data_IF_984345093735
#
_entry.id   IF_984345093735
#
_cell.length_a   1.000
_cell.length_b   1.000
_cell.length_c   1.000
_cell.angle_alpha   90.00
_cell.angle_beta   90.00
_cell.angle_gamma   90.00
#
_symmetry.space_group_name_H-M   'P 1'
#
loop_
_entity.id
_entity.type
_entity.pdbx_description
1 polymer ?
#
# COMPACT_ATOMS: atom_id res chain seq x y z
N UNK A 1 -17.24 28.56 -9.21
CA UNK A 1 -18.51 27.85 -8.63
C UNK A 1 -17.57 26.49 -9.18
N UNK A 2 -17.81 26.19 -10.34
CA UNK A 2 -17.47 24.76 -11.03
C UNK A 2 -16.27 24.12 -10.59
N UNK A 3 -14.92 24.96 -10.02
CA UNK A 3 -13.86 24.33 -10.16
C UNK A 3 -13.58 23.57 -8.83
N UNK A 4 -14.70 23.58 -8.03
CA UNK A 4 -14.13 22.85 -6.46
C UNK A 4 -14.68 21.62 -6.54
N UNK A 5 -15.49 21.30 -7.08
CA UNK A 5 -16.21 19.93 -7.27
C UNK A 5 -14.89 18.83 -8.28
N UNK A 6 -13.87 19.03 -9.04
CA UNK A 6 -13.52 18.52 -9.82
C UNK A 6 -12.25 18.13 -8.71
N UNK A 7 -12.10 18.78 -7.87
CA UNK A 7 -10.72 18.39 -6.98
C UNK A 7 -11.19 17.57 -5.36
N UNK A 8 -12.42 17.20 -5.63
CA UNK A 8 -12.55 16.25 -4.20
C UNK A 8 -12.22 15.08 -4.58
N UNK A 9 -12.06 14.00 -3.64
CA UNK A 9 -11.73 13.02 -4.04
C UNK A 9 -13.10 12.35 -4.27
N UNK A 10 -13.28 11.31 -4.42
CA UNK A 10 -14.64 10.15 -4.85
C UNK A 10 -14.32 8.99 -4.54
N UNK A 11 -14.97 8.37 -3.43
CA UNK A 11 -14.87 6.98 -3.23
C UNK A 11 -15.70 6.21 -3.93
N UNK A 12 -15.16 4.50 -4.15
CA UNK A 12 -16.45 3.72 -4.56
C UNK A 12 -15.79 2.19 -4.27
N UNK A 13 -16.39 1.61 -4.09
CA UNK A 13 -16.42 -0.22 -3.26
C UNK A 13 -17.13 -1.27 -4.20
N UNK A 14 -16.15 -1.63 -4.34
CA UNK A 14 -16.45 -2.79 -5.63
C UNK A 14 -16.42 -4.19 -5.21
N UNK A 15 -17.66 -5.08 -4.84
CA UNK A 15 -17.63 -6.70 -4.64
C UNK A 15 -18.33 -7.65 -5.34
N UNK A 16 -17.33 -8.35 -5.49
CA UNK A 16 -18.08 -9.93 -5.89
C UNK A 16 -19.03 -10.09 -5.70
N UNK A 17 -20.24 -10.29 -6.57
CA UNK A 17 -21.73 -11.05 -6.18
C UNK A 17 -21.15 -12.28 -5.34
N UNK A 18 -21.99 -13.19 -4.54
CA UNK A 18 -21.42 -13.96 -3.63
C UNK A 18 -21.75 -15.60 -4.67
N UNK A 19 -22.01 -15.59 -6.19
CA UNK A 19 -21.98 -16.29 -6.71
C UNK A 19 -20.80 -16.88 -7.24
N UNK A 20 -19.79 -15.25 -7.65
CA UNK A 20 -18.54 -15.48 -8.41
C UNK A 20 -17.57 -14.63 -7.53
N UNK A 21 -17.85 -14.54 -6.35
CA UNK A 21 -16.96 -14.30 -5.05
C UNK A 21 -15.75 -15.66 -4.80
N UNK A 22 -15.17 -16.33 -5.52
CA UNK A 22 -14.43 -17.36 -5.41
C UNK A 22 -13.09 -17.06 -4.74
N UNK A 23 -13.18 -15.41 -4.93
CA UNK A 23 -11.04 -15.68 -4.53
C UNK A 23 -11.39 -15.33 -2.65
N UNK A 24 -12.54 -14.26 -2.30
CA UNK A 24 -12.93 -14.96 -0.89
C UNK A 24 -12.78 -16.06 -0.33
N UNK A 25 -13.85 -17.22 -1.07
CA UNK A 25 -14.20 -18.09 -0.40
C UNK A 25 -12.80 -19.25 -0.24
N UNK A 26 -11.63 -19.08 -1.44
CA UNK A 26 -10.38 -19.56 -1.55
C UNK A 26 -9.84 -19.44 -0.43
N UNK A 27 -9.69 -17.57 0.01
CA UNK A 27 -8.90 -17.64 1.23
C UNK A 27 -9.37 -17.50 2.15
N UNK A 28 -10.58 -17.89 2.54
CA UNK A 28 -11.12 -18.01 4.05
C UNK A 28 -10.72 -19.57 4.20
N UNK A 29 -11.06 -20.30 3.22
CA UNK A 29 -10.45 -21.88 3.18
C UNK A 29 -9.14 -22.12 3.36
N UNK A 30 -7.98 -20.91 3.18
CA UNK A 30 -6.81 -21.34 3.15
C UNK A 30 -6.37 -20.92 4.96
N UNK A 31 -7.17 -19.40 5.30
CA UNK A 31 -6.76 -19.05 6.36
C UNK A 31 -7.14 -20.41 7.62
N UNK A 32 -8.53 -21.11 7.24
CA UNK A 32 -8.94 -21.31 8.28
C UNK A 32 -8.28 -22.96 8.36
N UNK A 33 -7.88 -23.65 7.05
CA UNK A 33 -6.68 -24.47 7.29
C UNK A 33 -5.51 -24.99 7.13
N UNK A 34 -4.51 -23.58 6.59
CA UNK A 34 -3.07 -23.37 7.20
C UNK A 34 -2.88 -22.30 8.22
N UNK A 35 -3.65 -21.39 8.74
CA UNK A 35 -3.55 -20.57 9.73
C UNK A 35 -4.00 -21.43 10.98
N UNK A 36 -5.07 -21.89 10.97
CA UNK A 36 -5.91 -22.52 11.84
C UNK A 36 -7.03 -22.51 12.40
N UNK A 37 -6.93 -20.49 11.97
CA UNK A 37 -8.41 -19.64 12.57
C UNK A 37 -9.53 -20.24 12.30
N UNK A 38 -9.87 -21.41 13.09
CA UNK A 38 -11.34 -22.11 12.78
C UNK A 38 -12.72 -21.15 13.59
N UNK A 39 -12.49 -19.73 14.27
CA UNK A 39 -13.32 -18.67 14.33
C UNK A 39 -13.68 -17.95 13.95
N UNK A 40 -12.55 -17.60 12.05
CA UNK A 40 -13.11 -17.03 11.04
C UNK A 40 -14.25 -17.61 10.36
N UNK A 41 -15.82 -16.90 10.57
CA UNK A 41 -16.87 -17.91 9.63
C UNK A 41 -16.74 -17.49 8.26
N UNK A 42 -16.39 -16.36 8.31
CA UNK A 42 -17.17 -15.44 6.98
C UNK A 42 -15.85 -14.53 6.47
N UNK A 43 -15.18 -14.49 5.31
CA UNK A 43 -14.67 -13.42 4.45
C UNK A 43 -14.96 -12.57 3.32
N UNK A 44 -14.97 -11.39 3.01
CA UNK A 44 -15.22 -10.88 2.18
C UNK A 44 -14.55 -9.73 1.64
N UNK A 45 -14.12 -9.63 0.45
CA UNK A 45 -13.18 -8.62 -0.58
C UNK A 45 -13.42 -7.81 -1.25
N UNK A 46 -13.66 -6.77 -1.06
CA UNK A 46 -14.15 -5.50 -1.12
C UNK A 46 -12.61 -4.55 -1.95
N UNK A 47 -13.05 -4.37 -3.40
CA UNK A 47 -11.95 -3.31 -4.26
C UNK A 47 -12.61 -2.11 -3.96
N UNK A 48 -11.65 -1.33 -3.18
CA UNK A 48 -11.82 0.30 -2.86
C UNK A 48 -10.71 0.85 -4.08
N UNK A 49 -11.60 2.14 -4.50
CA UNK A 49 -10.83 2.76 -5.92
C UNK A 49 -11.34 4.38 -5.16
N UNK A 50 -10.43 5.27 -5.08
CA UNK A 50 -9.85 6.31 -4.80
C UNK A 50 -9.97 7.11 -5.81
N UNK A 51 -10.61 8.25 -6.38
CA UNK A 51 -10.67 9.01 -7.75
C UNK A 51 -10.91 10.66 -7.44
N UNK A 52 -9.58 11.28 -7.81
CA UNK A 52 -9.11 12.30 -7.56
C UNK A 52 -9.30 13.21 -9.32
N UNK A 53 -10.36 14.21 -9.35
CA UNK A 53 -10.17 15.07 -10.91
C UNK A 53 -11.06 14.34 -11.92
N UNK A 54 -12.52 14.02 -11.13
CA UNK A 54 -13.86 13.61 -12.14
C UNK A 54 -14.63 14.51 -11.59
N UNK A 55 -15.63 15.09 -12.83
CA UNK A 55 -16.81 15.45 -12.67
C UNK A 55 -18.13 14.70 -11.95
N UNK A 56 -19.11 14.84 -11.27
CA UNK A 56 -19.70 13.26 -10.48
C UNK A 56 -20.15 12.73 -12.07
N UNK A 57 -20.98 13.41 -13.00
CA UNK A 57 -21.28 12.67 -14.05
C UNK A 57 -20.27 11.38 -14.78
N UNK A 58 -19.44 12.04 -15.17
CA UNK A 58 -18.27 10.78 -15.53
C UNK A 58 -18.13 9.71 -14.59
N UNK A 59 -17.53 9.97 -12.54
CA UNK A 59 -17.75 9.52 -12.00
C UNK A 59 -18.86 8.24 -12.07
N UNK A 60 -19.84 8.79 -11.96
CA UNK A 60 -21.42 7.80 -12.36
C UNK A 60 -21.43 7.11 -13.47
N UNK A 61 -20.59 7.64 -14.38
CA UNK A 61 -20.18 6.48 -15.43
C UNK A 61 -19.23 5.42 -15.55
N UNK A 62 -18.03 6.16 -14.74
CA UNK A 62 -16.98 5.01 -14.95
C UNK A 62 -17.30 4.22 -13.67
N UNK A 63 -18.13 4.22 -12.38
CA UNK A 63 -18.63 3.50 -11.99
C UNK A 63 -19.43 1.90 -12.28
N UNK A 64 -20.07 2.14 -13.76
CA UNK A 64 -20.49 1.07 -14.17
C UNK A 64 -19.83 0.71 -15.06
N UNK A 65 -18.84 0.99 -16.03
CA UNK A 65 -18.12 0.93 -17.01
C UNK A 65 -16.74 0.29 -16.93
N UNK A 66 -16.06 1.06 -15.51
CA UNK A 66 -15.02 1.08 -15.68
C UNK A 66 -14.06 -0.14 -13.93
N UNK A 67 -14.88 0.73 -13.07
CA UNK A 67 -14.53 0.17 -11.92
C UNK A 67 -15.44 -0.99 -11.59
N UNK A 68 -16.23 -1.17 -12.05
CA UNK A 68 -17.27 -2.69 -11.90
C UNK A 68 -18.23 -3.12 -13.01
N UNK A 69 -18.18 -4.55 -12.93
CA UNK A 69 -19.37 -5.38 -13.92
C UNK A 69 -20.46 -5.47 -13.47
N UNK A 70 -21.90 -5.01 -13.80
CA UNK A 70 -22.98 -4.76 -12.98
C UNK A 70 -23.81 -6.01 -12.93
N UNK A 71 -23.20 -7.27 -14.04
CA UNK A 71 -23.78 -8.31 -14.41
C UNK A 71 -23.04 -9.30 -12.51
N UNK A 72 -21.62 -8.87 -12.45
CA UNK A 72 -21.24 -9.81 -11.31
C UNK A 72 -20.64 -9.11 -10.08
N UNK A 73 -20.92 -8.17 -10.04
CA UNK A 73 -20.17 -6.72 -8.80
C UNK A 73 -21.43 -6.00 -8.61
N UNK A 74 -21.24 -5.61 -7.42
CA UNK A 74 -22.25 -4.96 -6.56
C UNK A 74 -21.17 -3.61 -6.22
N UNK A 75 -21.58 -2.43 -5.78
CA UNK A 75 -20.96 -1.19 -5.99
C UNK A 75 -21.48 -0.45 -4.89
N UNK A 76 -20.87 -0.22 -4.15
CA UNK A 76 -21.38 0.96 -2.92
C UNK A 76 -20.74 1.91 -2.38
N UNK A 77 -21.48 2.94 -1.99
CA UNK A 77 -20.70 4.26 -1.57
C UNK A 77 -19.81 4.28 -0.16
N UNK A 78 -20.24 3.58 0.75
CA UNK A 78 -19.73 2.73 2.20
C UNK A 78 -19.61 1.67 2.12
N UNK A 79 -18.71 0.94 2.54
CA UNK A 79 -18.30 -0.01 3.11
C UNK A 79 -19.69 -0.82 4.24
N UNK A 80 -20.10 -1.65 4.03
CA UNK A 80 -21.14 -3.02 4.43
C UNK A 80 -20.38 -3.63 5.33
N UNK A 81 -20.46 -3.57 6.62
CA UNK A 81 -19.85 -4.35 7.03
C UNK A 81 -21.02 -4.22 8.41
N UNK A 82 -20.90 -5.73 8.94
CA UNK A 82 -21.98 -6.00 10.18
C UNK A 82 -21.40 -5.94 11.53
N UNK A 83 -21.94 -5.44 12.35
CA UNK A 83 -21.54 -5.02 13.95
C UNK A 83 -20.82 -6.26 14.61
N UNK A 84 -19.93 -5.96 14.24
CA UNK A 84 -18.54 -7.46 15.42
C UNK A 84 -17.87 -7.74 14.26
N UNK A 85 -18.02 -7.08 13.13
CA UNK A 85 -17.24 -7.46 11.66
C UNK A 85 -15.38 -6.82 12.02
N UNK A 86 -14.27 -7.45 11.59
CA UNK A 86 -13.24 -6.59 12.04
C UNK A 86 -13.18 -6.53 10.61
N UNK A 87 -12.99 -4.87 10.08
CA UNK A 87 -12.42 -4.47 8.90
C UNK A 87 -10.82 -3.90 8.71
N UNK A 88 -10.37 -3.96 7.70
CA UNK A 88 -8.71 -3.45 7.30
C UNK A 88 -8.42 -3.55 6.16
N UNK A 89 -7.86 -2.37 5.56
CA UNK A 89 -7.65 -2.44 3.83
C UNK A 89 -5.72 -2.70 3.61
N UNK A 90 -5.39 -3.00 2.41
CA UNK A 90 -4.57 -2.78 2.51
C UNK A 90 -4.05 -2.43 0.47
N UNK A 91 -2.85 -1.49 0.31
CA UNK A 91 -2.53 -0.59 -0.47
C UNK A 91 -0.79 -0.74 -0.77
N UNK A 92 -0.85 -0.85 -2.40
CA UNK A 92 0.02 -0.89 -2.70
C UNK A 92 1.62 0.51 -1.52
N UNK A 93 2.40 0.22 -1.33
CA UNK A 93 3.46 1.08 -1.18
C UNK A 93 3.66 2.38 -1.99
N UNK A 94 4.16 3.40 -1.63
CA UNK A 94 4.49 4.41 -2.46
C UNK A 94 5.65 4.03 -3.53
N UNK A 95 5.43 4.02 -4.75
CA UNK A 95 6.61 3.82 -5.75
C UNK A 95 6.26 2.47 -6.39
N UNK A 96 4.86 1.39 -5.99
CA UNK A 96 4.73 0.37 -6.39
C UNK A 96 3.31 0.56 -7.84
N UNK A 97 3.48 -0.33 -8.68
CA UNK A 97 2.90 -0.55 -9.54
C UNK A 97 1.56 -0.71 -9.43
N UNK A 98 0.54 -0.09 -9.38
CA UNK A 98 -1.24 -0.02 -9.05
C UNK A 98 -1.40 -0.23 -10.08
N UNK A 99 -1.28 -1.47 -10.93
CA UNK A 99 -2.04 -2.43 -12.52
C UNK A 99 -3.72 -1.95 -12.00
N UNK A 100 -4.25 -1.83 -11.45
CA UNK A 100 -5.29 -1.77 -11.58
C UNK A 100 -5.86 0.11 -11.68
N UNK A 101 -5.51 0.72 -10.30
CA UNK A 101 -5.35 2.05 -10.98
C UNK A 101 -4.93 2.84 -12.31
N UNK A 102 -4.04 2.35 -12.93
CA UNK A 102 -3.49 2.44 -13.62
C UNK A 102 -4.25 2.28 -15.20
N UNK A 103 -4.76 1.13 -15.00
CA UNK A 103 -6.23 0.65 -16.22
C UNK A 103 -7.60 1.34 -16.14
N UNK A 104 -7.79 2.16 -15.12
CA UNK A 104 -8.89 2.54 -14.59
C UNK A 104 -7.94 4.24 -15.09
N UNK A 105 -7.23 4.72 -14.74
CA UNK A 105 -7.12 5.67 -15.47
C UNK A 105 -7.01 5.95 -16.71
N UNK A 106 -6.81 5.18 -17.26
CA UNK A 106 -6.58 4.75 -19.08
C UNK A 106 -7.55 4.77 -19.56
N UNK A 107 -8.72 3.78 -19.01
CA UNK A 107 -10.36 3.47 -19.71
C UNK A 107 -11.05 4.81 -18.89
N UNK A 108 -10.67 5.61 -18.44
CA UNK A 108 -11.50 6.73 -18.01
C UNK A 108 -11.23 8.01 -19.28
N UNK A 109 -9.75 8.50 -19.06
CA UNK A 109 -8.76 9.00 -20.12
C UNK A 109 -9.74 8.71 -21.71
N UNK A 110 -9.93 7.22 -22.25
CA UNK A 110 -10.40 6.92 -23.55
C UNK A 110 -11.66 7.25 -23.40
N UNK A 111 -12.66 7.38 -22.36
CA UNK A 111 -13.77 7.80 -22.23
C UNK A 111 -14.40 8.79 -22.20
N UNK A 112 -13.70 10.15 -21.42
CA UNK A 112 -13.94 11.45 -21.59
C UNK A 112 -12.98 12.10 -22.34
N UNK A 113 -11.82 11.59 -22.76
CA UNK A 113 -11.32 12.11 -24.32
C UNK A 113 -10.69 13.47 -23.35
N UNK A 114 -10.66 13.46 -21.93
CA UNK A 114 -10.00 14.84 -21.23
C UNK A 114 -8.51 14.07 -20.89
N UNK A 115 -8.49 14.46 -19.84
CA UNK A 115 -7.08 14.44 -18.76
C UNK A 115 -7.44 13.02 -18.21
N UNK A 116 -6.08 12.57 -17.72
CA UNK A 116 -5.83 11.35 -17.55
C UNK A 116 -6.58 11.56 -15.70
N UNK A 117 -7.10 11.20 -14.92
CA UNK A 117 -7.64 11.42 -13.65
C UNK A 117 -6.28 10.85 -12.27
N UNK A 118 -6.26 10.84 -11.51
CA UNK A 118 -5.74 10.04 -10.21
C UNK A 118 -6.58 9.48 -9.48
N UNK A 119 -6.02 7.87 -9.66
CA UNK A 119 -6.76 6.46 -9.17
C UNK A 119 -6.26 6.07 -7.89
N UNK A 120 -6.27 5.96 -6.94
CA UNK A 120 -5.37 4.55 -5.71
C UNK A 120 -6.76 3.29 -5.77
N UNK A 121 -5.90 2.24 -5.39
CA UNK A 121 -6.35 1.14 -5.21
C UNK A 121 -6.59 0.66 -4.03
N UNK A 122 -7.20 0.29 -3.37
CA UNK A 122 -6.87 -0.97 -1.56
C UNK A 122 -7.98 -1.95 -1.95
N UNK A 123 -7.63 -2.82 -1.26
CA UNK A 123 -8.04 -3.97 -1.17
C UNK A 123 -8.69 -4.00 0.34
N UNK A 124 -9.80 -4.17 0.80
CA UNK A 124 -10.87 -3.77 1.79
C UNK A 124 -10.81 -6.11 2.18
N UNK A 125 -10.64 -6.05 3.18
CA UNK A 125 -10.89 -7.45 3.77
C UNK A 125 -11.75 -7.14 5.17
N UNK A 126 -13.08 -7.93 4.96
CA UNK A 126 -13.88 -7.90 5.89
C UNK A 126 -14.31 -9.09 6.32
N UNK A 127 -13.87 -9.50 7.84
CA UNK A 127 -13.72 -10.87 8.82
C UNK A 127 -15.07 -10.46 9.68
N UNK A 128 -16.15 -11.90 10.01
CA UNK A 128 -16.92 -12.55 10.48
C UNK A 128 -16.51 -13.49 11.28
N UNK A 129 -16.52 -12.97 12.59
CA UNK A 129 -16.22 -14.54 13.71
C UNK A 129 -15.79 -14.16 14.66
N UNK A 130 -15.69 -14.73 15.78
CA UNK A 130 -14.52 -14.73 17.38
C UNK A 130 -13.53 -14.51 17.00
N UNK A 131 -12.85 -13.21 16.12
CA UNK A 131 -11.39 -13.17 16.10
C UNK A 131 -10.57 -12.59 17.83
N UNK A 132 -9.29 -12.85 18.02
CA UNK A 132 -8.78 -12.36 18.61
C UNK A 132 -8.18 -11.56 18.16
N UNK A 133 -7.05 -10.62 18.62
CA UNK A 133 -5.86 -9.69 18.02
C UNK A 133 -4.74 -10.31 17.43
N UNK A 134 -4.79 -11.58 17.81
CA UNK A 134 -3.59 -12.28 17.47
C UNK A 134 -4.06 -12.97 15.77
N UNK A 135 -5.37 -13.43 16.17
CA UNK A 135 -5.50 -14.10 14.59
C UNK A 135 -5.58 -12.92 13.94
N UNK A 136 -6.53 -11.57 14.26
CA UNK A 136 -6.37 -10.78 12.70
C UNK A 136 -4.65 -10.12 12.43
N UNK A 137 -3.70 -10.59 13.56
CA UNK A 137 -2.21 -10.02 12.92
C UNK A 137 -1.52 -10.99 12.34
N UNK A 138 -2.15 -12.76 12.17
CA UNK A 138 -2.05 -13.33 11.53
C UNK A 138 -2.33 -13.35 10.31
N UNK A 139 -3.64 -13.36 10.00
CA UNK A 139 -4.28 -12.43 8.92
C UNK A 139 -3.90 -11.38 7.89
N UNK A 140 -3.07 -10.24 8.41
CA UNK A 140 -2.36 -9.35 7.98
C UNK A 140 -1.15 -9.60 7.29
N UNK A 141 -0.58 -10.53 8.27
CA UNK A 141 0.27 -10.94 7.75
C UNK A 141 0.65 -11.76 6.60
N UNK A 142 -0.60 -12.52 6.54
CA UNK A 142 -0.89 -13.17 5.21
C UNK A 142 -1.22 -12.93 4.10
N UNK A 143 -1.99 -11.84 4.23
CA UNK A 143 -2.23 -11.37 3.14
C UNK A 143 -1.40 -9.97 2.60
N UNK A 144 -0.88 -9.36 3.57
CA UNK A 144 -0.50 -7.84 3.34
C UNK A 144 1.03 -8.17 2.92
N UNK A 145 1.51 -8.64 1.63
CA UNK A 145 2.89 -8.28 1.56
C UNK A 145 4.28 -7.45 1.75
N UNK A 146 4.54 -7.12 3.09
CA UNK A 146 5.44 -6.09 3.51
C UNK A 146 6.80 -5.42 2.44
N UNK A 147 6.77 -6.41 1.60
CA UNK A 147 8.32 -5.80 -0.13
C UNK A 147 7.11 -4.38 -1.03
N UNK A 148 5.94 -5.24 -1.20
CA UNK A 148 4.62 -4.49 -1.84
C UNK A 148 3.55 -3.48 -1.77
N UNK A 149 3.06 -4.08 -0.52
CA UNK A 149 2.05 -3.81 0.54
C UNK A 149 2.06 -2.84 1.82
N UNK A 150 0.71 -2.22 2.39
CA UNK A 150 1.38 -1.94 3.39
C UNK A 150 -0.24 -2.08 3.82
N UNK A 151 -1.06 -1.96 5.36
CA UNK A 151 -1.85 -1.19 5.74
C UNK A 151 -2.56 -0.22 4.89
N UNK A 152 -3.60 0.21 4.98
CA UNK A 152 -4.44 1.44 4.53
C UNK A 152 -5.24 1.95 5.16
N UNK A 153 -5.34 3.54 5.34
CA UNK A 153 -6.26 4.01 5.89
C UNK A 153 -7.72 3.64 5.79
N UNK A 154 -8.93 3.39 6.21
CA UNK A 154 -10.47 3.57 6.09
C UNK A 154 -10.82 4.94 5.76
N UNK A 155 -10.01 5.95 6.24
CA UNK A 155 -10.74 7.49 6.06
C UNK A 155 -10.51 7.81 4.47
N UNK A 156 -10.93 8.70 3.97
CA UNK A 156 -11.65 9.48 2.65
C UNK A 156 -10.14 10.46 2.90
N UNK A 157 -9.25 10.41 2.09
CA UNK A 157 -7.84 11.48 1.95
C UNK A 157 -8.39 12.43 1.26
N UNK A 158 -8.18 13.93 1.88
CA UNK A 158 -8.45 15.13 0.84
C UNK A 158 -7.82 15.09 -0.10
N UNK A 159 -6.61 14.62 -0.59
CA UNK A 159 -6.34 14.71 -2.50
C UNK A 159 -5.65 13.16 -2.46
N UNK A 160 -5.16 12.51 -3.52
CA UNK A 160 -4.61 11.76 -4.13
C UNK A 160 -2.98 11.90 -4.34
N UNK A 161 -2.73 13.14 -4.49
CA UNK A 161 -1.11 13.62 -4.80
C UNK A 161 -0.83 13.78 -3.72
N UNK A 162 0.54 12.84 -3.57
CA UNK A 162 1.79 12.97 -3.15
C UNK A 162 2.63 13.58 -3.02
N UNK A 163 2.85 14.69 -2.14
CA UNK A 163 4.26 15.50 -2.12
C UNK A 163 5.42 14.73 -1.30
N UNK A 164 6.07 14.40 -2.19
CA UNK A 164 7.46 13.64 -1.91
C UNK A 164 8.34 15.10 -1.03
N UNK A 165 8.91 14.92 0.38
CA UNK A 165 10.02 16.10 0.37
C UNK A 165 11.13 15.31 -0.63
N UNK A 166 11.62 16.02 -1.09
CA UNK A 166 12.60 15.01 -2.04
C UNK A 166 14.41 16.10 -1.51
N UNK A 167 15.13 14.83 -0.63
CA UNK A 167 15.97 15.64 -0.37
C UNK A 167 17.39 16.59 -1.19
N UNK A 168 16.84 17.62 -0.92
CA UNK A 168 18.06 18.43 -1.73
C UNK A 168 19.27 18.25 -2.04
N UNK A 169 19.99 17.73 -1.03
CA UNK A 169 21.60 16.96 -0.43
C UNK A 169 21.13 15.42 0.02
N UNK A 170 22.11 14.52 -0.59
CA UNK A 170 22.63 13.66 0.10
C UNK A 170 23.22 13.36 1.67
N UNK A 171 22.08 12.97 2.42
CA UNK A 171 22.66 12.60 4.14
C UNK A 171 24.13 11.93 3.95
N UNK A 172 24.60 12.66 4.71
CA UNK A 172 26.40 12.49 5.30
C UNK A 172 25.87 11.60 6.65
N UNK A 173 26.71 10.81 6.70
CA UNK A 173 27.02 9.44 7.83
C UNK A 173 28.25 9.89 8.92
N UNK A 174 27.96 11.32 9.30
CA UNK A 174 29.00 12.01 10.21
C UNK A 174 29.65 10.51 11.06
N UNK A 175 30.69 10.13 11.35
CA UNK A 175 31.44 9.70 12.27
C UNK A 175 31.72 7.84 11.65
N UNK A 176 31.52 7.79 10.50
CA UNK A 176 30.85 6.37 10.27
C UNK A 176 32.44 5.62 9.53
N UNK A 177 33.59 6.04 9.15
CA UNK A 177 34.82 6.21 9.06
C UNK A 177 35.65 5.97 10.50
N UNK A 178 35.26 6.56 11.21
CA UNK A 178 35.53 6.25 12.82
C UNK A 178 34.85 4.71 13.89
N UNK A 179 34.01 4.87 13.01
CA UNK A 179 33.09 3.66 13.77
C UNK A 179 34.11 2.13 14.55
N UNK A 180 33.61 1.81 15.67
CA UNK A 180 33.96 1.22 15.94
C UNK A 180 33.78 -0.61 16.30
N UNK A 181 33.87 -1.70 16.16
CA UNK A 181 33.50 -3.01 16.20
C UNK A 181 32.23 -3.41 16.77
N UNK A 182 32.01 -3.37 17.98
CA UNK A 182 31.09 -2.99 18.82
C UNK A 182 29.53 -2.06 18.58
N UNK A 183 30.00 -1.43 17.26
CA UNK A 183 28.87 -0.26 17.33
C UNK A 183 28.38 -0.60 15.83
N UNK A 184 28.87 -1.60 15.39
CA UNK A 184 28.36 -1.91 13.95
C UNK A 184 27.09 -2.59 13.84
N UNK A 185 26.75 -3.53 14.62
CA UNK A 185 25.82 -3.99 15.14
C UNK A 185 24.61 -3.07 15.18
N UNK A 186 24.58 -2.62 16.09
CA UNK A 186 23.55 -1.48 16.34
C UNK A 186 23.56 -0.51 15.15
N UNK A 187 24.12 -0.11 14.48
CA UNK A 187 24.49 0.70 13.14
C UNK A 187 23.11 0.24 12.09
N UNK A 188 23.87 -1.12 11.89
CA UNK A 188 22.91 -1.65 10.74
C UNK A 188 21.67 -2.25 11.09
N UNK A 189 21.41 -2.36 12.31
CA UNK A 189 19.63 -2.18 12.63
C UNK A 189 18.91 -1.52 12.75
N UNK A 190 20.02 -0.36 13.09
CA UNK A 190 19.27 0.94 12.82
C UNK A 190 19.13 1.34 11.61
N UNK A 191 20.09 1.32 10.36
CA UNK A 191 19.49 1.82 9.06
C UNK A 191 19.12 0.73 8.10
N UNK A 192 18.57 -0.23 8.77
CA UNK A 192 17.97 -1.16 8.12
C UNK A 192 18.47 -2.31 6.90
N UNK A 193 20.34 -1.91 6.82
CA UNK A 193 21.08 -2.64 5.75
C UNK A 193 21.06 -3.73 5.90
N UNK A 194 20.83 -4.15 4.56
CA UNK A 194 20.92 -6.10 4.12
C UNK A 194 22.34 -6.41 4.03
N UNK A 195 22.87 -5.84 4.96
CA UNK A 195 24.74 -6.36 4.67
C UNK A 195 24.70 -7.23 5.74
N UNK A 196 26.08 -7.61 6.04
CA UNK A 196 26.94 -8.18 7.35
C UNK A 196 28.12 -7.38 7.95
N UNK A 197 28.17 -7.60 9.43
CA UNK A 197 29.02 -7.23 9.60
C UNK A 197 30.66 -6.64 9.03
N UNK A 198 30.75 -7.80 8.35
CA UNK A 198 32.33 -8.15 7.47
C UNK A 198 32.04 -7.09 5.77
N UNK A 199 31.03 -6.95 5.60
CA UNK A 199 30.54 -5.82 4.64
C UNK A 199 30.71 -4.27 5.04
N UNK A 200 30.06 -4.29 6.36
CA UNK A 200 30.22 -2.69 6.79
C UNK A 200 31.91 -2.46 7.37
N UNK A 201 32.17 -3.77 7.94
CA UNK A 201 34.13 -3.45 7.95
C UNK A 201 34.59 -2.97 6.81
N UNK A 202 34.42 -3.57 5.34
CA UNK A 202 35.25 -3.23 4.65
C UNK A 202 34.54 -1.85 4.15
N UNK A 203 33.76 -1.29 3.78
CA UNK A 203 32.97 -0.37 3.41
C UNK A 203 33.71 0.69 4.79
N UNK A 204 33.44 0.44 5.92
CA UNK A 204 33.71 1.81 7.10
C UNK A 204 35.43 1.73 6.55
N UNK A 205 36.29 0.86 6.49
CA UNK A 205 38.02 0.73 5.91
C UNK A 205 38.71 1.60 5.09
N UNK A 206 37.36 0.93 3.63
CA UNK A 206 37.27 1.75 2.32
C UNK A 206 37.74 3.10 2.99
N UNK A 207 36.61 4.02 3.74
CA UNK A 207 36.29 5.78 3.54
C UNK A 207 37.25 5.84 4.87
N UNK A 208 38.07 4.99 5.02
CA UNK A 208 39.43 5.16 6.42
C UNK A 208 40.84 6.08 5.27
N UNK A 209 40.83 5.05 4.11
CA UNK A 209 41.96 5.28 3.59
C UNK A 209 41.34 6.28 2.46
N UNK A 210 40.23 7.38 2.14
CA UNK A 210 40.06 8.32 1.51
C UNK A 210 40.66 9.58 1.78
N UNK A 211 41.04 10.59 1.01
CA UNK A 211 41.93 12.18 1.33
C UNK A 211 40.71 13.07 2.20
N UNK A 212 40.99 13.46 3.08
CA UNK A 212 40.23 14.11 4.33
C UNK A 212 39.08 14.37 3.62
N UNK A 213 38.74 15.21 2.37
CA UNK A 213 37.49 15.86 1.97
C UNK A 213 36.55 15.04 2.01
N UNK A 214 36.61 13.48 1.76
CA UNK A 214 35.69 12.66 2.03
C UNK A 214 35.53 11.80 3.51
N UNK A 215 36.54 12.14 3.78
CA UNK A 215 36.61 11.23 4.79
C UNK A 215 35.49 10.90 5.99
N UNK A 216 34.67 12.33 5.88
CA UNK A 216 33.78 12.08 6.93
C UNK A 216 31.95 12.38 6.28
N UNK A 217 32.30 11.57 5.17
CA UNK A 217 31.01 11.62 3.65
C UNK A 217 31.18 10.22 3.48
N UNK A 218 30.20 9.57 4.49
CA UNK A 218 29.82 8.32 3.78
C UNK A 218 28.46 8.23 3.47
N UNK A 219 28.48 8.04 1.90
CA UNK A 219 26.98 8.32 1.44
C UNK A 219 26.16 6.76 1.50
N UNK A 220 25.00 6.95 2.40
CA UNK A 220 24.31 6.20 2.01
C UNK A 220 23.81 5.51 0.93
N UNK A 221 24.05 5.95 -0.22
CA UNK A 221 23.77 5.07 -1.25
C UNK A 221 24.75 4.25 -1.94
N UNK A 222 26.06 4.22 -1.36
CA UNK A 222 26.86 3.22 -1.60
C UNK A 222 26.83 1.88 -0.70
N UNK A 223 25.51 2.02 0.85
CA UNK A 223 25.31 1.22 1.64
C UNK A 223 23.99 0.09 1.20
N UNK A 224 23.03 0.56 0.42
CA UNK A 224 22.15 0.39 -0.15
C UNK A 224 21.94 -0.72 -1.34
#
# INVERSE_FOLDING_TARGET
>A
LRHWRIDMVKRIYVEKKPSFANESSYLLSELRDLLGIKQLTALRIVNRYDVEGLEDELFAMAVRTVFSEPQVDDTYAAIKADEGDTVFAAEYLPGQFDMRASSAEECIQLISKGERPFVRTAVIYILSGALTAQDIEQIKKYVINPVEAREASLELPGTLKVSYDIPEEVETLDGFNLMTEDEMPEFLVKNGLAMDIADLRMCRDYFKGLRSDYRNKGYRHLLV
#
